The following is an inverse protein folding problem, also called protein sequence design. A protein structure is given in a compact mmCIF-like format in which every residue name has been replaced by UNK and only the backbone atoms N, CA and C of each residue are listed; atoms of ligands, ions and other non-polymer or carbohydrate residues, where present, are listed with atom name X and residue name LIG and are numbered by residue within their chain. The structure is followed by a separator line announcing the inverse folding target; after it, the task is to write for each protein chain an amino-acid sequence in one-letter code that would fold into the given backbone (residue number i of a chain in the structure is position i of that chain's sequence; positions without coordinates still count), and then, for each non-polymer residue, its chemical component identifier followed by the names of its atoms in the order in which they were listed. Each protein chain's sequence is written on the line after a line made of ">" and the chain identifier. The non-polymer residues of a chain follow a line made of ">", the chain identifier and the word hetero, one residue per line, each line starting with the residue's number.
data_IF_093843181059
#
_entry.id   IF_093843181059
#
_cell.length_a   1.000
_cell.length_b   1.000
_cell.length_c   1.000
_cell.angle_alpha   90.00
_cell.angle_beta   90.00
_cell.angle_gamma   90.00
#
_symmetry.space_group_name_H-M   'P 1'
#
loop_
_entity.id
_entity.type
_entity.pdbx_description
1 polymer ?
#
# COMPACT_ATOMS: atom_id res chain seq x y z
N UNK A 1 -15.57 13.73 4.20
CA UNK A 1 -14.36 13.26 4.37
C UNK A 1 -13.58 14.24 3.32
N UNK A 2 -12.53 14.69 3.89
CA UNK A 2 -11.75 15.96 2.72
C UNK A 2 -10.79 14.79 2.38
N UNK A 3 -10.34 15.14 1.00
CA UNK A 3 -8.69 14.66 0.62
C UNK A 3 -7.40 14.82 1.48
N UNK A 4 -7.50 16.20 2.00
CA UNK A 4 -6.29 16.75 2.89
C UNK A 4 -6.40 15.57 4.23
N UNK A 5 -7.75 15.37 4.92
CA UNK A 5 -7.37 13.98 5.86
C UNK A 5 -7.39 13.14 5.72
N UNK A 6 -7.20 12.11 4.22
CA UNK A 6 -7.31 11.07 3.81
C UNK A 6 -5.29 11.09 3.39
N UNK A 7 -4.85 12.46 2.88
CA UNK A 7 -3.54 12.31 2.80
C UNK A 7 -2.81 12.73 4.35
N UNK A 8 -3.09 13.05 5.11
CA UNK A 8 -2.79 13.00 6.28
C UNK A 8 -2.62 11.68 7.00
N UNK A 9 -3.70 11.26 7.19
CA UNK A 9 -3.51 9.91 7.88
C UNK A 9 -2.93 8.54 7.12
N UNK A 10 -2.72 9.29 5.44
CA UNK A 10 -1.59 8.37 4.62
C UNK A 10 -0.37 8.48 4.62
N UNK A 11 -0.03 9.77 5.05
CA UNK A 11 1.36 10.01 5.09
C UNK A 11 1.99 10.00 6.68
N UNK A 12 0.96 9.99 7.94
CA UNK A 12 1.32 9.43 9.14
C UNK A 12 1.21 7.75 9.64
N UNK A 13 0.80 7.16 8.31
CA UNK A 13 0.38 5.75 7.78
C UNK A 13 2.13 5.32 7.31
N UNK A 14 2.24 6.46 6.26
CA UNK A 14 3.85 5.50 5.96
C UNK A 14 5.12 6.21 6.75
N UNK A 15 4.83 7.01 7.94
CA UNK A 15 5.94 7.06 8.54
C UNK A 15 5.83 5.74 9.67
N UNK A 16 4.54 5.93 10.18
CA UNK A 16 4.57 4.71 11.40
C UNK A 16 4.64 3.07 11.29
N UNK A 17 4.08 2.88 10.43
CA UNK A 17 3.80 1.98 10.03
C UNK A 17 5.45 0.44 10.39
N UNK A 18 6.36 1.27 9.98
CA UNK A 18 7.24 0.05 10.27
C UNK A 18 7.97 0.40 11.33
N UNK A 19 8.11 1.50 12.34
CA UNK A 19 8.37 1.37 13.64
C UNK A 19 7.31 0.46 14.54
N UNK A 20 6.29 0.02 14.06
CA UNK A 20 5.54 -0.73 14.52
C UNK A 20 5.30 -2.57 14.28
N UNK A 21 5.09 -2.49 12.76
CA UNK A 21 5.33 -4.08 11.98
C UNK A 21 7.12 -4.58 11.72
N UNK A 22 7.22 -5.39 12.52
CA UNK A 22 8.28 -5.98 12.69
C UNK A 22 8.94 -5.66 10.97
N UNK A 23 10.19 -5.50 10.61
CA UNK A 23 10.68 -5.57 9.22
C UNK A 23 10.69 -6.51 8.38
N UNK A 24 10.79 -7.63 9.15
CA UNK A 24 10.47 -9.57 8.78
C UNK A 24 9.17 -9.68 8.03
N UNK A 25 8.37 -8.27 8.16
CA UNK A 25 7.09 -8.33 7.28
C UNK A 25 7.53 -7.61 5.81
N UNK A 26 8.31 -6.68 5.63
CA UNK A 26 8.26 -5.39 4.59
C UNK A 26 8.31 -6.15 3.24
N UNK A 27 7.94 -7.66 3.21
CA UNK A 27 7.60 -8.27 2.01
C UNK A 27 6.83 -8.50 1.91
N UNK A 28 5.74 -8.87 2.75
CA UNK A 28 4.68 -9.59 2.97
C UNK A 28 3.22 -8.58 2.98
N UNK A 29 3.21 -8.72 1.54
CA UNK A 29 2.09 -7.61 1.17
C UNK A 29 0.55 -7.69 1.61
N UNK A 30 0.26 -8.91 1.41
CA UNK A 30 -1.13 -9.15 2.57
C UNK A 30 -1.03 -8.82 3.64
N UNK A 31 -0.61 -8.87 4.30
CA UNK A 31 -0.52 -8.58 6.01
C UNK A 31 -0.43 -7.50 6.24
N UNK A 32 1.04 -6.36 5.38
CA UNK A 32 1.48 -5.03 5.41
C UNK A 32 -0.03 -3.94 4.75
N UNK A 33 -0.99 -4.41 3.68
CA UNK A 33 -1.99 -4.02 3.81
C UNK A 33 -3.10 -4.40 3.88
N UNK A 34 -3.64 -5.26 4.84
CA UNK A 34 -4.58 -5.34 5.97
C UNK A 34 -4.74 -4.84 7.05
N UNK A 35 -2.74 -4.63 7.40
CA UNK A 35 -3.05 -3.43 8.74
C UNK A 35 -3.38 -2.24 7.93
N UNK A 36 -2.84 -1.88 6.78
CA UNK A 36 -2.94 -0.33 6.70
C UNK A 36 -4.44 -0.08 6.29
N UNK A 37 -5.18 -0.96 5.53
CA UNK A 37 -6.70 -0.77 5.67
C UNK A 37 -7.64 -0.79 6.74
N UNK A 38 -7.15 -0.97 7.72
CA UNK A 38 -7.55 -1.47 9.47
C UNK A 38 -7.13 -0.21 9.81
N UNK A 39 -5.91 0.15 9.67
CA UNK A 39 -5.66 1.54 10.85
C UNK A 39 -6.74 2.85 9.62
N UNK A 40 -6.68 2.59 8.57
CA UNK A 40 -7.80 4.07 7.92
C UNK A 40 -9.23 4.13 8.37
N UNK A 41 -9.51 2.36 8.46
CA UNK A 41 -11.33 2.40 8.82
C UNK A 41 -10.89 2.54 10.54
N UNK A 42 -9.87 2.64 11.09
CA UNK A 42 -9.66 3.30 12.72
C UNK A 42 -10.06 4.73 13.02
N UNK A 43 -9.49 5.90 11.68
CA UNK A 43 -10.16 6.79 11.05
C UNK A 43 -11.10 7.33 10.22
N UNK A 44 -12.02 5.93 10.58
CA UNK A 44 -13.49 6.65 9.62
C UNK A 44 -13.54 6.19 7.97
N UNK A 45 -11.56 5.98 7.56
CA UNK A 45 -11.64 6.12 6.43
C UNK A 45 -11.84 4.78 5.68
N UNK A 46 -12.84 4.65 4.49
CA UNK A 46 -12.75 3.64 3.54
C UNK A 46 -11.68 3.31 3.03
N UNK A 47 -11.21 2.51 3.08
CA UNK A 47 -9.90 1.60 2.40
C UNK A 47 -10.35 -0.47 2.26
N UNK A 48 -9.86 -0.84 0.93
CA UNK A 48 -9.81 -1.63 0.96
C UNK A 48 -8.41 -2.47 -0.01
N UNK A 49 -8.36 -3.68 -0.06
CA UNK A 49 -7.04 -4.97 -0.77
C UNK A 49 -7.38 -4.24 -2.09
N UNK A 50 -6.29 -3.95 -3.22
CA UNK A 50 -6.23 -3.82 -3.99
C UNK A 50 -5.16 -4.65 -4.81
N UNK A 51 -5.95 -5.93 -5.08
CA UNK A 51 -4.75 -6.56 -6.01
C UNK A 51 -4.18 -6.20 -7.31
N UNK A 52 -2.49 -6.48 -7.75
CA UNK A 52 -2.13 -5.25 -8.75
C UNK A 52 -0.79 -5.88 -9.20
N UNK A 53 -0.24 -5.57 -10.24
CA UNK A 53 1.26 -5.87 -10.67
C UNK A 53 1.83 -4.40 -9.96
N UNK A 54 3.10 -4.74 -9.29
CA UNK A 54 4.45 -3.45 -9.16
C UNK A 54 5.20 -3.52 -10.30
N UNK A 55 5.09 -2.45 -11.11
CA UNK A 55 6.47 -2.78 -12.15
C UNK A 55 7.15 -1.11 -11.47
N UNK A 56 8.73 -1.96 -11.56
CA UNK A 56 9.90 -0.47 -11.68
C UNK A 56 10.26 -0.86 -13.26
N UNK A 57 9.87 0.39 -13.81
CA UNK A 57 10.18 0.92 -15.19
C UNK A 57 11.56 1.52 -14.69
N UNK A 58 12.44 1.74 -16.04
CA UNK A 58 13.60 2.00 -16.10
C UNK A 58 14.05 1.89 -18.03
N UNK A 59 15.04 2.97 -18.32
CA UNK A 59 14.84 2.79 -19.49
C UNK A 59 16.23 1.25 -19.68
N UNK A 60 16.93 0.92 -18.87
CA UNK A 60 17.41 -0.76 -18.93
C UNK A 60 16.87 -1.30 -19.04
N UNK A 61 15.19 -1.31 -18.90
CA UNK A 61 13.84 -2.38 -18.80
C UNK A 61 13.29 -2.47 -17.40
N UNK A 62 12.09 -3.35 -17.14
CA UNK A 62 11.07 -3.47 -16.23
C UNK A 62 11.32 -4.73 -15.52
N UNK A 63 10.83 -4.12 -14.14
CA UNK A 63 11.01 -5.17 -13.36
C UNK A 63 9.67 -5.38 -12.47
N UNK A 64 8.84 -6.55 -12.88
CA UNK A 64 7.53 -6.81 -12.18
C UNK A 64 7.26 -7.71 -10.90
N UNK A 65 6.70 -7.43 -9.91
CA UNK A 65 6.13 -8.28 -9.20
C UNK A 65 4.89 -8.17 -9.05
N UNK A 66 4.24 -10.02 -8.86
CA UNK A 66 3.04 -10.18 -8.89
C UNK A 66 2.19 -10.87 -10.20
N UNK A 67 1.76 -11.79 -10.64
CA UNK A 67 0.99 -12.07 -11.54
C UNK A 67 1.87 -12.67 -12.31
N UNK A 68 2.91 -12.98 -12.28
CA UNK A 68 3.82 -13.35 -13.25
C UNK A 68 4.07 -14.80 -13.90
N UNK A 69 2.67 -15.45 -13.42
CA UNK A 69 2.81 -17.47 -13.39
C UNK A 69 3.78 -18.18 -13.10
N UNK A 70 4.70 -17.43 -11.90
CA UNK A 70 5.43 -18.18 -11.11
C UNK A 70 5.36 -18.65 -10.44
N UNK A 71 4.45 -20.21 -10.39
CA UNK A 71 4.00 -21.08 -9.57
C UNK A 71 5.24 -21.63 -8.30
N UNK A 72 5.45 -20.35 -7.32
CA UNK A 72 6.49 -21.48 -6.04
C UNK A 72 5.20 -22.02 -5.36
N UNK A 73 5.47 -23.13 -4.27
CA UNK A 73 4.90 -23.47 -3.59
C UNK A 73 4.35 -22.84 -2.57
N UNK A 74 2.98 -22.81 -1.79
CA UNK A 74 2.83 -22.24 -0.85
C UNK A 74 3.04 -20.51 -1.19
N UNK A 75 3.19 -19.88 -2.04
CA UNK A 75 3.20 -18.68 -2.43
C UNK A 75 2.15 -18.02 -3.58
N UNK A 76 1.69 -17.41 -3.08
CA UNK A 76 0.57 -16.54 -3.78
C UNK A 76 1.44 -15.78 -4.49
N UNK A 77 1.66 -16.12 -6.30
CA UNK A 77 1.67 -15.21 -7.27
C UNK A 77 1.10 -14.02 -8.09
N UNK A 78 0.91 -13.33 -6.65
CA UNK A 78 0.19 -11.58 -6.56
C UNK A 78 1.13 -10.65 -5.65
N UNK A 79 0.32 -9.65 -6.25
CA UNK A 79 0.74 -8.08 -5.17
C UNK A 79 -0.36 -7.24 -4.49
N UNK A 80 -1.10 -7.09 -3.59
CA UNK A 80 -2.19 -6.39 -3.35
C UNK A 80 -1.34 -5.12 -2.58
N UNK A 81 -2.24 -4.12 -2.24
CA UNK A 81 -1.88 -2.88 -1.97
C UNK A 81 -3.03 -2.33 -0.56
N UNK A 82 -3.00 -1.58 -0.07
CA UNK A 82 -4.39 -0.96 0.08
C UNK A 82 -4.24 0.43 -0.81
N UNK A 83 -6.08 1.09 -0.77
CA UNK A 83 -6.78 1.92 -1.30
C UNK A 83 -7.55 2.30 -0.74
N UNK A 84 -7.66 3.68 -0.74
CA UNK A 84 -8.87 4.34 -0.46
C UNK A 84 -8.91 5.28 -1.55
N UNK A 85 -10.19 6.24 -1.29
CA UNK A 85 -11.01 6.96 -2.34
C UNK A 85 -9.84 7.43 -3.65
N UNK A 86 -8.63 8.16 -2.91
CA UNK A 86 -8.14 9.02 -3.57
C UNK A 86 -6.27 8.54 -3.36
N UNK A 87 -6.20 7.54 -2.16
CA UNK A 87 -4.79 6.82 -2.72
C UNK A 87 -4.65 5.67 -2.48
N UNK A 88 -3.04 5.49 -3.08
CA UNK A 88 -2.86 3.91 -3.06
C UNK A 88 -1.75 4.06 -1.82
N UNK A 89 -1.60 3.16 -0.93
CA UNK A 89 -0.33 2.39 -0.18
C UNK A 89 0.08 1.50 -0.12
N UNK A 90 1.11 1.26 -0.49
CA UNK A 90 2.22 0.21 -0.40
C UNK A 90 3.26 0.03 0.50
N UNK A 91 3.02 -0.78 1.23
CA UNK A 91 4.36 -0.93 2.48
C UNK A 91 5.59 -2.22 1.97
N UNK A 92 4.90 -3.07 0.88
CA UNK A 92 6.06 -4.03 0.72
C UNK A 92 6.33 -3.35 -0.46
N UNK A 93 6.75 -2.74 -1.55
CA UNK A 93 7.65 -1.91 -2.36
C UNK A 93 8.58 -2.39 -2.11
N UNK A 94 9.48 -2.56 -0.54
CA UNK A 94 10.65 -2.64 -0.10
C UNK A 94 11.34 -4.07 -0.64
N UNK A 95 9.69 -5.18 -1.26
CA UNK A 95 10.43 -6.46 -1.97
C UNK A 95 11.35 -6.06 -3.18
N UNK A 96 11.15 -5.00 -3.90
CA UNK A 96 12.30 -4.92 -4.79
C UNK A 96 13.77 -3.94 -4.60
N UNK A 97 13.63 -3.39 -3.06
CA UNK A 97 14.60 -3.36 -2.37
C UNK A 97 15.76 -4.80 -2.34
N UNK A 98 15.09 -5.47 -1.81
CA UNK A 98 15.24 -7.02 -1.53
C UNK A 98 16.27 -7.72 -2.63
N UNK A 99 14.96 -7.87 -3.40
CA UNK A 99 15.27 -9.09 -4.70
C UNK A 99 16.39 -7.97 -5.51
N UNK A 100 16.01 -7.16 -6.35
CA UNK A 100 16.48 -6.11 -7.00
C UNK A 100 17.73 -4.81 -6.61
N UNK A 101 17.88 -4.58 -5.24
CA UNK A 101 18.85 -3.79 -5.09
C UNK A 101 18.49 -2.36 -5.19
N UNK A 102 16.87 -1.84 -5.32
CA UNK A 102 16.49 -0.75 -5.70
C UNK A 102 16.24 0.14 -4.49
N UNK A 103 17.14 1.68 -4.96
CA UNK A 103 16.33 2.33 -3.89
C UNK A 103 14.66 2.77 -3.93
N UNK A 104 13.94 2.37 -2.98
CA UNK A 104 12.31 2.87 -3.19
C UNK A 104 12.22 3.37 -1.51
N UNK A 105 11.33 3.96 -1.42
CA UNK A 105 10.76 4.45 0.09
C UNK A 105 10.02 3.00 0.92
N UNK A 106 10.10 2.80 1.66
CA UNK A 106 9.32 2.31 3.03
C UNK A 106 8.43 2.03 2.74
N UNK A 107 7.46 2.77 2.67
CA UNK A 107 5.86 2.96 2.23
C UNK A 107 5.89 3.41 0.86
N UNK A 108 5.22 3.44 -0.15
CA UNK A 108 5.00 4.07 -1.10
C UNK A 108 3.39 5.07 -0.88
N UNK A 109 3.30 6.08 -0.84
CA UNK A 109 2.02 6.78 -0.80
C UNK A 109 1.78 7.59 -2.06
N UNK A 110 0.78 7.44 -2.93
CA UNK A 110 0.60 7.84 -4.41
C UNK A 110 -0.93 8.42 -4.37
N UNK A 111 -0.84 9.47 -5.10
CA UNK A 111 -2.69 9.42 -5.42
C UNK A 111 -2.89 8.83 -6.60
N UNK A 112 -3.91 7.92 -6.43
CA UNK A 112 -4.88 7.30 -7.60
C UNK A 112 -5.25 7.83 -8.52
N UNK A 113 -4.87 7.32 -10.21
CA UNK A 113 -5.31 7.83 -11.26
C UNK A 113 -6.89 8.25 -11.28
N UNK A 114 -7.62 9.43 -11.44
CA UNK A 114 -8.99 9.08 -11.15
C UNK A 114 -9.57 9.17 -13.06
N UNK A 115 -8.98 7.91 -12.98
CA UNK A 115 -9.75 7.60 -14.05
C UNK A 115 -9.86 6.29 -14.84
N UNK A 116 -10.31 5.45 -15.82
CA UNK A 116 -10.73 4.46 -16.22
C UNK A 116 -9.31 4.44 -17.15
N UNK A 117 -8.33 3.16 -16.22
CA UNK A 117 -7.13 2.96 -17.15
C UNK A 117 -6.30 1.49 -16.02
N UNK A 118 -5.80 0.81 -16.87
CA UNK A 118 -4.85 -0.07 -16.15
C UNK A 118 -3.71 0.05 -15.18
N UNK A 119 -3.72 1.44 -15.37
CA UNK A 119 -2.73 1.73 -14.36
C UNK A 119 -3.58 2.58 -13.71
N UNK A 120 -2.96 2.14 -12.03
CA UNK A 120 -3.65 2.79 -10.89
C UNK A 120 -2.90 3.53 -10.25
N UNK A 121 -1.44 3.96 -10.16
CA UNK A 121 -0.57 5.10 -9.79
C UNK A 121 0.77 4.85 -10.03
N UNK A 122 1.02 5.93 -10.06
CA UNK A 122 2.72 6.15 -10.41
C UNK A 122 3.47 7.24 -9.44
N UNK A 123 4.83 6.57 -9.21
CA UNK A 123 5.42 7.10 -7.96
C UNK A 123 7.06 7.59 -8.91
N UNK A 124 6.91 8.35 -9.20
CA UNK A 124 8.77 9.02 -9.58
C UNK A 124 9.42 8.26 -8.60
N UNK A 125 11.01 7.81 -9.08
CA UNK A 125 11.95 7.59 -8.38
C UNK A 125 12.83 8.37 -8.77
N UNK A 126 14.27 8.29 -8.60
CA UNK A 126 15.62 9.49 -9.01
C UNK A 126 16.06 8.73 -10.26
N UNK A 127 16.03 10.10 -11.29
CA UNK A 127 16.57 9.42 -12.66
C UNK A 127 14.87 8.99 -13.65
N UNK A 128 14.94 8.24 -14.61
CA UNK A 128 14.10 7.73 -15.53
C UNK A 128 13.74 6.49 -14.75
N UNK A 129 14.02 6.22 -13.30
CA UNK A 129 12.86 4.93 -13.12
C UNK A 129 11.67 5.30 -12.40
N UNK A 130 10.28 4.46 -12.03
CA UNK A 130 9.21 5.05 -11.80
C UNK A 130 8.47 3.63 -11.33
N UNK A 131 8.09 3.65 -10.20
CA UNK A 131 7.52 2.62 -9.94
C UNK A 131 5.35 3.12 -10.40
N UNK A 132 4.89 1.60 -10.91
CA UNK A 132 3.77 1.92 -11.50
C UNK A 132 2.92 0.80 -11.01
N UNK A 133 1.77 0.67 -10.84
CA UNK A 133 0.45 -0.34 -10.58
C UNK A 133 -0.21 -0.55 -11.49
N UNK A 134 -0.18 -1.31 -11.76
CA UNK A 134 -1.25 -2.01 -13.15
C UNK A 134 -2.46 -2.96 -12.19
N UNK A 135 -3.40 -2.78 -12.81
CA UNK A 135 -4.70 -3.59 -12.92
C UNK A 135 -3.96 -5.66 -13.23
N UNK A 136 -4.04 -6.52 -12.10
CA UNK A 136 -3.94 -7.71 -12.41
C UNK A 136 -3.95 -8.33 -13.78
N UNK A 137 -3.17 -8.93 -14.66
CA UNK A 137 -3.90 -9.28 -16.06
C UNK A 137 -4.83 -10.40 -16.14
N UNK A 138 -5.15 -11.00 -16.61
CA UNK A 138 -6.58 -11.68 -17.04
C UNK A 138 -6.19 -13.15 -16.79
N UNK A 139 -7.16 -13.79 -16.31
CA UNK A 139 -7.06 -15.09 -15.84
C UNK A 139 -6.03 -15.86 -14.53
N UNK A 140 -5.67 -14.47 -13.60
CA UNK A 140 -5.03 -14.36 -12.00
C UNK A 140 -6.09 -14.95 -11.20
N UNK A 141 -5.86 -15.74 -10.40
CA UNK A 141 -6.50 -15.55 -9.03
C UNK A 141 -5.69 -14.33 -8.36
N UNK A 142 -6.54 -13.34 -8.00
CA UNK A 142 -6.93 -12.13 -7.73
C UNK A 142 -7.06 -12.15 -5.98
N UNK A 143 -7.44 -13.05 -5.51
CA UNK A 143 -7.77 -13.23 -3.91
C UNK A 143 -5.94 -13.29 -3.10
N UNK A 144 -6.28 -12.64 -2.24
CA UNK A 144 -5.00 -12.53 -1.28
C UNK A 144 -5.59 -13.43 -0.27
N UNK A 145 -4.42 -14.16 -0.14
CA UNK A 145 -4.38 -15.08 0.71
C UNK A 145 -4.72 -14.27 2.34
N UNK A 146 -5.40 -14.77 3.18
CA UNK A 146 -5.50 -14.95 4.69
C UNK A 146 -4.58 -14.55 5.53
N UNK A 147 -4.77 -14.00 6.31
CA UNK A 147 -3.47 -13.46 7.16
C UNK A 147 -3.95 -13.55 9.06
N UNK A 148 -3.54 -13.80 9.59
CA UNK A 148 -3.87 -13.78 11.03
C UNK A 148 -4.54 -12.38 11.65
N UNK A 149 -5.87 -12.76 11.67
CA UNK A 149 -6.55 -11.89 12.53
C UNK A 149 -5.97 -11.12 13.44
N UNK A 150 -5.31 -12.10 14.81
CA UNK A 150 -5.09 -11.38 15.93
C UNK A 150 -3.74 -10.59 15.34
N UNK A 151 -2.79 -10.33 15.04
CA UNK A 151 -1.72 -9.90 14.05
C UNK A 151 -2.22 -8.63 13.22
N UNK A 152 -3.24 -8.68 12.25
CA UNK A 152 -3.48 -7.42 11.47
C UNK A 152 -4.10 -6.60 13.26
N UNK A 153 -5.07 -6.92 13.97
CA UNK A 153 -5.60 -6.15 14.83
C UNK A 153 -4.77 -5.36 15.69
N UNK A 154 -3.74 -6.23 16.40
CA UNK A 154 -2.25 -6.20 17.07
C UNK A 154 -1.59 -5.00 16.59
N UNK A 155 -1.46 -4.60 15.08
CA UNK A 155 -0.81 -3.69 14.88
C UNK A 155 -1.45 -2.62 14.18
N UNK A 156 -2.29 -2.90 13.53
CA UNK A 156 -3.35 -1.91 13.36
C UNK A 156 -3.28 -0.75 14.46
N UNK A 157 -4.30 -1.51 15.57
CA UNK A 157 -4.14 -0.18 16.82
C UNK A 157 -3.17 0.20 17.06
N UNK A 158 -1.76 -0.84 17.71
CA UNK A 158 -0.61 0.11 17.81
C UNK A 158 -0.20 0.86 17.11
N UNK A 159 -0.12 1.19 15.76
CA UNK A 159 0.29 2.13 14.32
C UNK A 159 -0.88 2.80 14.04
N UNK A 160 -2.53 3.17 14.86
CA UNK A 160 -3.47 3.77 14.66
C UNK A 160 -3.31 4.74 16.22
N UNK A 161 -2.83 4.39 17.08
CA UNK A 161 -2.78 4.83 18.09
C UNK A 161 -1.47 6.13 18.66
N UNK A 162 -0.49 5.49 17.49
CA UNK A 162 0.64 6.28 17.29
C UNK A 162 0.49 7.58 16.37
N UNK A 163 -0.17 7.10 15.51
CA UNK A 163 -1.18 8.52 14.28
C UNK A 163 -1.97 9.51 15.47
N UNK A 164 -2.69 8.79 16.18
CA UNK A 164 -3.32 9.63 17.34
C UNK A 164 -2.74 10.46 18.17
N UNK A 165 -2.10 9.71 18.73
CA UNK A 165 -1.04 11.01 19.80
C UNK A 165 -0.15 11.27 19.01
N UNK A 166 0.05 11.60 17.49
CA UNK A 166 0.52 13.02 16.62
C UNK A 166 0.19 13.81 16.14
N UNK A 167 -0.84 13.15 15.53
CA UNK A 167 -1.66 14.17 14.49
C UNK A 167 -3.28 14.74 15.50
N UNK A 168 -4.06 13.60 16.70
CA UNK A 168 -5.20 14.43 16.73
C UNK A 168 -6.45 13.84 15.96
N UNK A 169 -7.54 14.62 16.06
CA UNK A 169 -8.54 13.59 15.83
C UNK A 169 -9.14 14.87 13.99
N UNK A 170 -10.16 14.08 13.41
CA UNK A 170 -9.76 15.41 12.17
C UNK A 170 -10.58 16.76 12.69
N UNK A 171 -9.98 17.84 12.23
CA UNK A 171 -10.29 19.10 12.35
C UNK A 171 -12.07 19.36 12.32
N UNK A 172 -12.41 19.66 13.21
CA UNK A 172 -14.15 19.85 13.10
C UNK A 172 -14.27 20.79 11.81
N UNK A 173 -13.87 21.59 11.24
CA UNK A 173 -14.00 22.89 10.16
C UNK A 173 -13.97 21.92 8.65
N UNK A 174 -13.37 20.54 8.82
CA UNK A 174 -13.63 20.04 6.73
C UNK A 174 -14.62 18.86 7.23
N UNK A 175 -15.34 18.96 8.26
CA UNK A 175 -16.53 17.85 8.34
C UNK A 175 -17.55 18.68 7.43
N UNK A 176 -17.90 19.70 7.38
CA UNK A 176 -19.01 20.81 6.48
C UNK A 176 -19.12 20.84 5.22
N UNK A 177 -18.11 20.52 4.82
CA UNK A 177 -17.95 20.84 2.95
C UNK A 177 -19.39 19.29 2.46
N UNK A 178 -20.33 18.98 2.60
CA UNK A 178 -20.67 18.34 1.81
C UNK A 178 -22.74 19.15 1.13
#
# INVERSE_FOLDING_TARGET
>A
MTKSWELTISQALAEDLFEVVPSLYETFCPLVSRIAVDVFRRFNIAANLLPCQLWQASDEGNHVIGFMGNAIPDKWDGHVVCVTSTMLIDGAVRGLHRDFNFAVPAVAVVERFNAHSHAIARYDLEGSRRLWWFNPPYGFDTTPPLQPIEMIDEYASAVADRIQARIGDEPSSMASAA
#
